data_IF_679108658910
#
_entry.id   IF_679108658910
#
_cell.length_a   1.000
_cell.length_b   1.000
_cell.length_c   1.000
_cell.angle_alpha   90.00
_cell.angle_beta   90.00
_cell.angle_gamma   90.00
#
_symmetry.space_group_name_H-M   'P 1'
#
loop_
_entity.id
_entity.type
_entity.pdbx_description
1 polymer ?
#
# COMPACT_ATOMS: atom_id res chain seq x y z
N UNK A 1 9.82 -25.27 -0.86
CA UNK A 1 10.24 -24.41 -1.49
C UNK A 1 8.95 -23.16 -1.44
N UNK A 2 8.02 -23.79 -1.65
CA UNK A 2 7.04 -22.38 -1.69
C UNK A 2 7.14 -21.66 -0.71
N UNK A 3 6.82 -22.12 0.91
CA UNK A 3 6.85 -21.54 1.88
C UNK A 3 7.29 -21.10 2.14
N UNK A 4 8.60 -20.97 2.22
CA UNK A 4 9.60 -19.46 2.37
C UNK A 4 8.94 -18.40 1.93
N UNK A 5 9.27 -18.73 0.56
CA UNK A 5 8.63 -17.44 -0.26
C UNK A 5 7.95 -17.41 -0.07
N UNK A 6 6.53 -17.79 0.12
CA UNK A 6 5.26 -17.14 0.37
C UNK A 6 5.37 -15.92 1.39
N UNK A 7 6.00 -16.01 2.09
CA UNK A 7 6.08 -15.37 3.56
C UNK A 7 6.57 -13.77 2.77
N UNK A 8 7.58 -13.85 2.22
CA UNK A 8 8.14 -12.16 1.59
C UNK A 8 7.21 -12.10 0.12
N UNK A 9 6.83 -13.05 -0.32
CA UNK A 9 5.97 -12.90 -1.65
C UNK A 9 4.74 -12.43 -1.21
N UNK A 10 4.15 -12.79 -0.03
CA UNK A 10 2.90 -11.73 0.54
C UNK A 10 3.18 -10.84 0.40
N UNK A 11 4.15 -9.93 1.16
CA UNK A 11 4.31 -8.81 1.27
C UNK A 11 4.83 -7.73 0.16
N UNK A 12 5.58 -8.20 -0.86
CA UNK A 12 6.04 -7.80 -2.43
C UNK A 12 4.48 -7.66 -2.92
N UNK A 13 3.83 -8.90 -2.99
CA UNK A 13 2.43 -9.02 -3.38
C UNK A 13 1.64 -7.77 -2.98
N UNK A 14 1.55 -7.22 -2.01
CA UNK A 14 0.58 -6.28 -1.33
C UNK A 14 1.06 -5.10 -1.68
N UNK A 15 2.48 -4.95 -1.92
CA UNK A 15 2.91 -4.13 -2.26
C UNK A 15 2.71 -3.63 -3.77
N UNK A 16 2.37 -4.37 -4.49
CA UNK A 16 2.04 -4.24 -6.38
C UNK A 16 1.09 -3.99 -6.05
N UNK A 17 0.24 -4.78 -4.90
CA UNK A 17 -1.63 -4.45 -5.07
C UNK A 17 -2.20 -3.52 -5.09
N UNK A 18 -1.06 -2.73 -3.71
CA UNK A 18 -0.79 -1.30 -3.15
C UNK A 18 -0.95 -0.24 -4.20
N UNK A 19 0.43 -0.24 -4.65
CA UNK A 19 0.74 0.43 -6.09
C UNK A 19 -0.25 0.65 -6.85
N UNK A 20 -0.81 -0.52 -7.21
CA UNK A 20 -2.05 -0.48 -8.63
C UNK A 20 -2.78 -0.08 -8.37
N UNK A 21 -3.06 -0.12 -7.20
CA UNK A 21 -4.37 1.06 -6.70
C UNK A 21 -4.23 2.10 -6.87
N UNK A 22 -3.17 2.68 -5.98
CA UNK A 22 -3.22 4.32 -6.38
C UNK A 22 -2.83 4.70 -7.17
N UNK A 23 -2.33 3.89 -8.45
CA UNK A 23 -2.10 4.16 -9.92
C UNK A 23 -3.17 4.06 -10.87
N UNK A 24 -4.37 3.69 -10.21
CA UNK A 24 -5.47 3.22 -10.88
C UNK A 24 -6.26 4.58 -11.31
N UNK A 25 -6.71 4.93 -12.43
CA UNK A 25 -7.04 6.44 -12.66
C UNK A 25 -8.53 6.47 -11.69
N UNK A 26 -9.28 4.87 -11.43
CA UNK A 26 -9.97 5.60 -10.68
C UNK A 26 -10.05 5.75 -8.80
N UNK A 27 -8.77 5.99 -9.22
CA UNK A 27 -8.26 6.33 -7.44
C UNK A 27 -8.35 8.00 -6.70
N UNK A 28 -9.07 7.60 -5.93
CA UNK A 28 -9.15 9.28 -5.17
C UNK A 28 -7.94 8.90 -3.90
N UNK A 29 -7.70 9.87 -3.55
CA UNK A 29 -6.50 10.03 -2.69
C UNK A 29 -7.43 9.96 -1.25
N UNK A 30 -6.55 8.63 -0.47
CA UNK A 30 -7.11 7.97 0.42
C UNK A 30 -6.16 7.82 1.79
N UNK A 31 -6.69 7.92 2.87
CA UNK A 31 -5.74 8.06 4.24
C UNK A 31 -5.80 6.38 4.27
N UNK A 32 -4.86 5.64 5.48
CA UNK A 32 -4.27 4.23 5.39
C UNK A 32 -5.23 3.72 6.00
N UNK A 33 -6.24 4.11 6.65
CA UNK A 33 -7.98 3.98 7.24
C UNK A 33 -8.47 3.31 6.46
N UNK A 34 -8.91 4.21 5.25
CA UNK A 34 -9.75 4.20 4.30
C UNK A 34 -9.25 3.16 3.03
N UNK A 35 -7.84 2.74 3.19
CA UNK A 35 -7.60 1.83 1.94
C UNK A 35 -7.50 0.68 2.45
N UNK A 36 -7.42 0.33 3.86
CA UNK A 36 -7.60 -0.66 4.84
C UNK A 36 -8.86 -1.14 4.39
N UNK A 37 -9.84 -0.17 5.06
CA UNK A 37 -11.34 -0.55 4.37
C UNK A 37 -11.69 -0.85 3.52
N UNK A 38 -10.94 -0.38 2.19
CA UNK A 38 -11.59 -0.46 0.93
C UNK A 38 -10.93 -2.06 0.54
N UNK A 39 -9.14 -2.26 1.05
CA UNK A 39 -8.79 -3.69 0.81
C UNK A 39 -9.64 -4.78 1.61
N UNK A 40 -10.27 -4.40 2.48
CA UNK A 40 -10.93 -5.49 3.63
C UNK A 40 -9.42 -5.67 4.50
N UNK A 41 -8.86 -5.15 4.57
CA UNK A 41 -7.32 -5.59 5.46
C UNK A 41 -8.20 -5.54 6.84
N UNK A 42 -7.66 -6.47 7.96
CA UNK A 42 -8.17 -6.66 9.36
C UNK A 42 -7.24 -5.86 10.16
N UNK A 43 -7.70 -5.38 11.02
CA UNK A 43 -7.09 -4.53 12.05
C UNK A 43 -5.66 -4.95 12.28
N UNK A 44 -5.26 -6.32 12.69
CA UNK A 44 -4.19 -6.80 12.86
C UNK A 44 -3.16 -6.78 11.83
N UNK A 45 -3.60 -6.18 10.73
CA UNK A 45 -2.53 -6.44 9.27
C UNK A 45 -2.64 -5.10 9.13
N UNK A 46 -3.07 -4.23 9.94
CA UNK A 46 -2.61 -2.45 9.26
C UNK A 46 -1.33 -2.40 9.83
N UNK A 47 -0.59 -3.14 10.37
CA UNK A 47 0.98 -2.73 10.57
C UNK A 47 1.80 -3.15 9.87
N UNK A 48 0.97 -3.83 8.82
CA UNK A 48 2.09 -4.43 7.97
C UNK A 48 1.60 -3.59 6.81
N UNK A 49 0.13 -3.09 6.28
CA UNK A 49 -0.19 -2.02 5.30
C UNK A 49 0.44 -0.55 5.51
N UNK A 50 0.37 -0.57 6.50
CA UNK A 50 1.48 0.86 7.08
C UNK A 50 2.79 0.44 6.44
N UNK A 51 3.72 -0.51 6.62
CA UNK A 51 4.94 -1.19 6.56
C UNK A 51 4.88 -1.00 4.67
N UNK A 52 4.04 -1.33 4.07
CA UNK A 52 4.06 -1.31 2.55
C UNK A 52 3.60 -0.33 1.83
N UNK A 53 3.49 0.56 2.55
CA UNK A 53 3.28 2.14 2.15
C UNK A 53 3.96 2.98 2.58
N UNK A 54 4.84 2.52 4.06
CA UNK A 54 6.02 3.46 4.04
C UNK A 54 7.18 2.80 2.70
N UNK A 55 7.14 1.93 2.32
CA UNK A 55 8.20 1.01 1.49
C UNK A 55 7.91 1.53 0.54
N UNK A 56 6.54 1.90 0.24
CA UNK A 56 6.10 2.40 -1.28
C UNK A 56 7.01 4.00 -1.53
N UNK A 57 6.87 4.43 0.05
CA UNK A 57 7.21 6.38 -0.76
C UNK A 57 8.59 6.08 0.06
N UNK A 58 9.43 5.31 0.70
CA UNK A 58 10.38 5.43 0.42
C UNK A 58 10.98 4.98 -0.60
N UNK A 59 10.65 4.20 -1.51
CA UNK A 59 11.02 3.82 -3.20
C UNK A 59 10.65 5.24 -4.06
N UNK A 60 10.01 6.31 -3.45
CA UNK A 60 9.11 7.39 -4.05
C UNK A 60 8.39 7.12 -5.53
N UNK A 61 7.47 5.62 -5.11
CA UNK A 61 6.50 5.69 -6.16
C UNK A 61 4.99 6.17 -5.72
N UNK A 62 5.15 6.95 -4.46
CA UNK A 62 3.99 7.53 -3.64
C UNK A 62 4.13 8.33 -2.63
N UNK A 63 3.56 9.53 -2.45
CA UNK A 63 3.83 9.98 -1.15
C UNK A 63 2.52 10.52 -0.35
N UNK A 64 2.57 11.04 0.65
CA UNK A 64 1.52 11.51 1.30
C UNK A 64 1.25 12.87 1.43
N UNK A 65 -0.08 13.23 1.30
CA UNK A 65 -0.63 14.57 0.73
C UNK A 65 -0.78 15.30 2.75
N UNK A 66 -0.44 16.86 2.69
CA UNK A 66 -0.59 17.74 4.12
C UNK A 66 -1.84 16.75 4.94
N UNK A 67 -2.94 16.78 4.08
CA UNK A 67 -3.86 15.65 4.43
C UNK A 67 -3.61 14.47 5.11
N UNK A 68 -3.00 13.79 4.94
CA UNK A 68 -2.36 12.41 5.43
C UNK A 68 -3.01 11.46 4.40
N UNK A 69 -3.31 11.73 3.09
CA UNK A 69 -3.41 10.81 1.92
C UNK A 69 -2.45 10.49 0.69
N UNK A 70 -2.51 9.28 1.14
CA UNK A 70 -1.53 8.93 0.16
C UNK A 70 -1.93 8.69 -1.62
N UNK A 71 -0.73 9.50 -2.31
CA UNK A 71 -1.04 9.44 -3.69
C UNK A 71 -0.02 8.89 -4.66
N UNK A 72 -0.43 8.64 -5.83
CA UNK A 72 0.38 8.50 -6.93
C UNK A 72 1.92 9.36 -6.59
N UNK A 73 3.28 8.88 -6.74
CA UNK A 73 4.48 10.15 -6.79
C UNK A 73 4.43 10.54 -8.25
N UNK A 74 5.08 11.64 -7.97
CA UNK A 74 5.53 12.02 -9.31
C UNK A 74 6.62 11.37 -10.21
N UNK A 75 6.69 11.42 -11.52
CA UNK A 75 8.40 10.99 -12.18
C UNK A 75 8.71 12.10 -11.81
#
# INVERSE_FOLDING_TARGET
MKEGERMEHTFEKRKKVIYDLICDDLYVPMKLKEIAMLLQIPREQRNELKEVLEALEADGKIYVSKKGKYVKGQP
#
